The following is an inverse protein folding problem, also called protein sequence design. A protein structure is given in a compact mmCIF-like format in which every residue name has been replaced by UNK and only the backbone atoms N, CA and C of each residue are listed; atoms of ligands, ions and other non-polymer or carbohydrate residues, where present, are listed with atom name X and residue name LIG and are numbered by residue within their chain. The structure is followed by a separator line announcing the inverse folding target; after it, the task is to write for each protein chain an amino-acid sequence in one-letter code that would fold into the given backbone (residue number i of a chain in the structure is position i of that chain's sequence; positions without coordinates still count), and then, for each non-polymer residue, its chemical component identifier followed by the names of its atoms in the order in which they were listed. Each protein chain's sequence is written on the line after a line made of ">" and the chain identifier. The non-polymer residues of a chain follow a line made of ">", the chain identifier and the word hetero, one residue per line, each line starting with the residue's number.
data_IF_591984849780
#
_entry.id   IF_591984849780
#
_cell.length_a   1.000
_cell.length_b   1.000
_cell.length_c   1.000
_cell.angle_alpha   90.00
_cell.angle_beta   90.00
_cell.angle_gamma   90.00
#
_symmetry.space_group_name_H-M   'P 1'
#
loop_
_entity.id
_entity.type
_entity.pdbx_description
1 polymer ?
#
# COMPACT_ATOMS: atom_id res chain seq x y z
N UNK A 1 33.13 27.74 89.77
CA UNK A 1 34.26 28.16 90.58
C UNK A 1 35.38 27.70 89.18
N UNK A 2 36.24 28.25 89.18
CA UNK A 2 37.86 28.13 88.49
C UNK A 2 37.81 27.31 87.35
N UNK A 3 38.39 27.40 86.63
CA UNK A 3 39.97 27.37 85.97
C UNK A 3 40.26 26.59 85.82
N UNK A 4 40.75 25.93 84.29
CA UNK A 4 41.95 26.15 83.66
C UNK A 4 41.98 25.57 82.69
N UNK A 5 42.26 26.87 81.22
CA UNK A 5 43.38 26.95 80.88
C UNK A 5 44.48 26.23 80.46
N UNK A 6 44.83 25.72 79.47
CA UNK A 6 46.04 25.43 78.44
C UNK A 6 45.94 24.42 77.20
N UNK A 7 46.16 25.46 76.19
CA UNK A 7 47.51 26.10 75.34
C UNK A 7 47.09 26.69 74.06
N UNK A 8 47.77 27.46 74.14
CA UNK A 8 47.53 28.30 72.38
C UNK A 8 48.87 27.69 71.44
N UNK A 9 49.32 28.40 70.55
CA UNK A 9 48.76 28.68 69.23
C UNK A 9 49.92 27.81 68.17
N UNK A 10 49.05 27.94 66.61
CA UNK A 10 50.05 28.02 66.02
C UNK A 10 49.63 27.71 63.74
N UNK A 11 49.17 28.64 63.75
CA UNK A 11 49.42 29.47 62.25
C UNK A 11 49.29 28.27 60.99
N UNK A 12 48.91 28.81 60.06
CA UNK A 12 48.54 30.03 59.09
C UNK A 12 48.51 29.43 58.05
N UNK A 13 47.22 30.56 57.60
CA UNK A 13 46.79 31.10 56.00
C UNK A 13 47.28 30.14 55.21
N UNK A 14 46.10 29.39 53.84
CA UNK A 14 45.76 30.39 52.87
C UNK A 14 44.47 30.44 52.59
N UNK A 15 43.77 31.42 52.52
CA UNK A 15 42.39 31.57 51.37
C UNK A 15 42.02 30.00 50.10
N UNK A 16 40.89 29.88 50.41
CA UNK A 16 40.06 29.09 49.28
C UNK A 16 38.90 30.13 48.98
N UNK A 17 39.25 30.04 47.25
CA UNK A 17 37.92 30.31 46.27
C UNK A 17 36.96 29.03 46.29
N UNK A 18 35.79 28.91 47.31
CA UNK A 18 34.47 28.51 46.54
C UNK A 18 34.62 28.49 45.03
N UNK A 19 34.08 27.47 44.59
CA UNK A 19 33.02 27.16 43.16
C UNK A 19 34.18 27.12 41.91
N UNK A 20 34.86 26.13 41.21
CA UNK A 20 35.01 25.93 39.78
C UNK A 20 35.14 24.48 39.64
N UNK A 21 33.66 24.01 38.46
CA UNK A 21 34.54 22.64 37.90
C UNK A 21 33.96 21.68 38.50
N UNK A 22 32.38 21.49 38.44
CA UNK A 22 31.91 20.49 37.71
C UNK A 22 31.81 20.63 36.43
N UNK A 23 32.88 19.73 35.80
CA UNK A 23 32.86 19.23 34.06
C UNK A 23 34.19 18.32 34.17
N UNK A 24 34.61 17.15 34.48
CA UNK A 24 35.19 16.12 33.94
C UNK A 24 34.64 14.88 34.33
N UNK A 25 33.48 14.39 34.01
CA UNK A 25 33.06 13.10 34.30
C UNK A 25 31.92 12.58 33.63
N UNK A 26 31.62 13.96 32.38
CA UNK A 26 30.58 13.50 31.37
C UNK A 26 31.25 12.98 29.55
N UNK A 27 33.05 13.09 29.60
CA UNK A 27 33.26 13.29 28.06
C UNK A 27 33.87 12.01 28.12
N UNK A 28 33.90 11.11 28.99
CA UNK A 28 34.12 9.11 29.15
C UNK A 28 33.27 8.93 28.67
N UNK A 29 32.03 9.31 29.17
CA UNK A 29 30.60 7.99 28.89
C UNK A 29 30.22 8.64 27.80
N UNK A 30 30.78 9.65 26.99
CA UNK A 30 29.87 9.86 25.54
C UNK A 30 30.13 9.16 24.30
N UNK A 31 31.83 8.68 24.33
CA UNK A 31 32.58 8.48 23.54
C UNK A 31 32.28 6.69 23.21
N UNK A 32 32.07 6.13 24.00
CA UNK A 32 31.57 4.73 24.45
C UNK A 32 30.28 4.02 23.81
N UNK A 33 29.40 5.62 23.87
CA UNK A 33 27.78 5.13 23.26
C UNK A 33 28.07 5.98 21.49
N UNK A 34 28.71 6.67 21.21
CA UNK A 34 28.76 7.44 19.98
C UNK A 34 29.67 6.07 18.94
N UNK A 35 29.59 4.80 18.75
CA UNK A 35 30.53 4.10 18.38
C UNK A 35 29.24 3.00 17.75
N UNK A 36 28.09 2.65 18.19
CA UNK A 36 27.20 2.04 17.69
C UNK A 36 25.90 2.06 16.69
N UNK A 37 25.86 3.72 16.36
CA UNK A 37 25.24 4.78 15.65
C UNK A 37 25.43 4.81 14.16
N UNK A 38 26.62 4.20 13.98
CA UNK A 38 27.12 4.64 12.14
C UNK A 38 26.95 2.97 11.91
N UNK A 39 25.99 1.98 12.28
CA UNK A 39 25.87 1.30 11.08
C UNK A 39 25.20 1.29 9.65
N UNK A 40 25.83 1.48 8.70
CA UNK A 40 25.63 1.72 7.22
C UNK A 40 24.34 0.14 7.35
N UNK A 41 23.20 1.02 6.34
CA UNK A 41 22.77 -0.63 6.54
C UNK A 41 23.18 -1.68 5.80
N UNK A 42 23.08 -2.76 6.15
CA UNK A 42 23.99 -3.91 5.55
C UNK A 42 23.68 -4.07 4.17
N UNK A 43 24.09 -4.33 3.00
CA UNK A 43 24.54 -4.31 1.78
C UNK A 43 23.52 -5.53 1.00
N UNK A 44 23.28 -6.38 2.71
CA UNK A 44 22.02 -7.20 2.24
C UNK A 44 20.43 -6.27 2.12
N UNK A 45 20.26 -5.38 2.93
CA UNK A 45 19.30 -4.73 3.27
C UNK A 45 19.16 -3.48 2.34
N UNK A 46 19.96 -2.78 1.86
CA UNK A 46 19.72 -1.90 0.71
C UNK A 46 19.41 -2.91 -0.62
N UNK A 47 19.95 -3.98 -1.05
CA UNK A 47 19.88 -4.73 -1.53
C UNK A 47 18.13 -5.46 -2.42
N UNK A 48 18.30 -6.22 -0.63
CA UNK A 48 16.16 -6.83 -0.42
C UNK A 48 15.43 -4.96 -0.72
N UNK A 49 15.62 -4.31 -0.33
CA UNK A 49 15.26 -2.77 -0.80
C UNK A 49 14.88 -2.70 -2.05
N UNK A 50 16.16 -2.68 -2.60
CA UNK A 50 16.26 -2.55 -4.73
C UNK A 50 15.46 -3.94 -5.25
N UNK A 51 15.45 -4.87 -4.29
CA UNK A 51 14.56 -6.22 -5.05
C UNK A 51 13.44 -5.73 -5.08
N UNK A 52 12.47 -5.42 -4.35
CA UNK A 52 11.51 -4.71 -4.10
C UNK A 52 10.44 -3.67 -4.69
N UNK A 53 11.60 -2.65 -5.44
CA UNK A 53 11.17 -1.61 -6.33
C UNK A 53 11.23 -1.68 -7.95
N UNK A 54 11.45 -2.71 -8.39
CA UNK A 54 10.83 -3.18 -9.71
C UNK A 54 10.14 -4.18 -9.82
N UNK A 55 9.28 -4.41 -9.71
CA UNK A 55 8.37 -5.53 -10.71
C UNK A 55 7.86 -4.46 -11.54
N UNK A 56 8.86 -4.92 -12.90
CA UNK A 56 8.16 -4.50 -14.01
C UNK A 56 7.29 -5.11 -14.59
N UNK A 57 5.75 -4.69 -14.44
CA UNK A 57 5.15 -5.59 -14.92
C UNK A 57 5.13 -5.33 -16.48
N UNK A 58 5.41 -6.54 -17.02
CA UNK A 58 5.29 -6.89 -18.61
C UNK A 58 4.20 -7.23 -18.80
N UNK A 59 3.61 -5.76 -19.69
CA UNK A 59 2.55 -5.99 -19.96
C UNK A 59 2.41 -7.30 -20.80
N UNK A 60 1.80 -8.44 -20.15
CA UNK A 60 0.94 -9.97 -21.17
C UNK A 60 0.64 -9.18 -22.40
N UNK A 61 0.65 -9.77 -23.50
CA UNK A 61 -0.45 -8.95 -24.86
C UNK A 61 -1.29 -10.82 -24.87
N UNK A 62 -2.28 -10.55 -23.86
CA UNK A 62 -3.03 -11.63 -24.10
C UNK A 62 -4.22 -11.78 -25.28
N UNK A 63 -4.27 -12.36 -25.96
CA UNK A 63 -5.27 -12.63 -27.16
C UNK A 63 -6.53 -12.38 -26.27
N UNK A 64 -7.68 -12.01 -27.66
CA UNK A 64 -8.80 -11.22 -27.07
C UNK A 64 -9.71 -12.64 -26.16
N UNK A 65 -9.71 -13.41 -27.15
CA UNK A 65 -10.66 -14.78 -26.58
C UNK A 65 -9.89 -15.03 -24.62
N UNK A 66 -8.77 -15.25 -24.60
CA UNK A 66 -8.20 -15.68 -23.50
C UNK A 66 -8.74 -14.38 -22.61
N UNK A 67 -9.32 -12.99 -22.84
CA UNK A 67 -9.74 -12.17 -21.72
C UNK A 67 -11.39 -13.10 -21.37
N UNK A 68 -11.72 -13.71 -22.41
CA UNK A 68 -13.08 -13.58 -22.55
C UNK A 68 -13.07 -15.04 -21.11
N UNK A 69 -12.48 -15.98 -21.32
CA UNK A 69 -11.90 -17.08 -20.94
C UNK A 69 -12.10 -17.13 -19.51
N UNK A 70 -10.88 -15.90 -19.24
CA UNK A 70 -10.85 -15.03 -17.60
C UNK A 70 -12.13 -14.53 -17.07
N UNK A 71 -13.12 -14.04 -17.66
CA UNK A 71 -14.12 -13.33 -16.86
C UNK A 71 -15.09 -14.78 -16.94
N UNK A 72 -14.94 -15.83 -17.97
CA UNK A 72 -15.73 -17.04 -17.33
C UNK A 72 -15.49 -17.88 -16.28
N UNK A 73 -14.14 -18.46 -16.07
CA UNK A 73 -13.34 -18.99 -15.04
C UNK A 73 -13.83 -17.93 -13.70
N UNK A 74 -13.07 -16.47 -13.71
CA UNK A 74 -13.20 -15.80 -12.70
C UNK A 74 -14.89 -15.52 -11.92
N UNK A 75 -15.56 -15.85 -12.79
CA UNK A 75 -16.84 -15.18 -12.68
C UNK A 75 -17.37 -13.74 -12.65
N UNK A 76 -16.68 -13.50 -13.31
CA UNK A 76 -16.43 -11.45 -12.74
C UNK A 76 -17.69 -11.23 -13.04
N UNK A 77 -18.31 -10.28 -12.49
CA UNK A 77 -19.49 -9.47 -12.89
C UNK A 77 -19.08 -8.64 -14.13
N UNK A 78 -19.29 -8.44 -15.71
CA UNK A 78 -18.91 -7.72 -16.86
C UNK A 78 -20.22 -6.73 -16.87
N UNK A 79 -19.43 -5.18 -17.34
CA UNK A 79 -20.78 -4.29 -18.63
C UNK A 79 -20.48 -4.83 -19.69
N UNK A 80 -20.99 -4.90 -20.52
CA UNK A 80 -20.99 -4.98 -22.10
C UNK A 80 -22.23 -3.69 -22.68
N UNK A 81 -21.16 -3.46 -23.48
CA UNK A 81 -21.72 -2.04 -24.29
C UNK A 81 -22.45 -2.54 -25.73
N UNK A 82 -23.70 -2.21 -26.33
CA UNK A 82 -24.60 -2.70 -26.77
C UNK A 82 -24.39 -1.72 -28.16
N UNK A 83 -24.35 -2.43 -29.12
CA UNK A 83 -24.51 -1.72 -30.59
C UNK A 83 -25.14 -0.95 -30.72
N UNK A 84 -25.37 0.35 -31.69
CA UNK A 84 -25.98 1.40 -31.49
C UNK A 84 -26.59 2.28 -29.79
N UNK A 85 -26.78 1.64 -29.08
CA UNK A 85 -27.72 1.61 -27.21
C UNK A 85 -27.03 2.21 -26.89
N UNK A 86 -26.48 4.27 -26.44
CA UNK A 86 -25.23 4.33 -26.20
C UNK A 86 -25.59 4.55 -24.46
N UNK A 87 -27.41 4.51 -24.07
CA UNK A 87 -27.67 4.54 -23.11
C UNK A 87 -28.07 3.81 -22.38
N UNK A 88 -28.22 2.13 -22.99
CA UNK A 88 -28.34 0.87 -22.71
C UNK A 88 -27.17 0.06 -22.46
N UNK A 89 -26.75 -0.52 -20.93
CA UNK A 89 -26.04 -1.58 -20.86
C UNK A 89 -26.41 -2.60 -20.79
N UNK A 90 -25.85 -3.71 -20.31
CA UNK A 90 -25.99 -5.32 -20.11
C UNK A 90 -25.28 -5.53 -19.35
N UNK A 91 -24.97 -5.85 -17.67
CA UNK A 91 -24.64 -6.37 -16.97
C UNK A 91 -24.88 -7.49 -16.41
N UNK A 92 -23.58 -8.51 -16.51
CA UNK A 92 -23.83 -9.88 -15.78
C UNK A 92 -22.45 -10.91 -15.63
N UNK A 93 -22.69 -11.80 -15.30
CA UNK A 93 -21.42 -12.73 -15.43
C UNK A 93 -21.44 -13.79 -16.48
N UNK A 94 -20.40 -14.32 -17.71
CA UNK A 94 -20.60 -15.42 -18.20
C UNK A 94 -20.66 -16.08 -17.95
N UNK A 95 -21.41 -17.38 -18.06
CA UNK A 95 -21.38 -18.92 -18.07
C UNK A 95 -21.20 -19.79 -19.37
N UNK A 96 -21.04 -19.27 -20.18
CA UNK A 96 -20.54 -19.84 -21.92
C UNK A 96 -20.73 -18.86 -23.03
N UNK A 97 -19.94 -18.94 -23.66
CA UNK A 97 -19.64 -18.31 -24.80
C UNK A 97 -19.72 -18.96 -26.16
N UNK A 98 -19.88 -18.72 -27.29
CA UNK A 98 -19.37 -19.63 -28.90
C UNK A 98 -18.83 -18.97 -29.17
N UNK A 99 -18.10 -19.33 -30.80
CA UNK A 99 -17.28 -18.73 -32.07
C UNK A 99 -17.95 -17.59 -32.55
N UNK A 100 -19.36 -17.14 -32.15
CA UNK A 100 -19.75 -15.92 -33.14
C UNK A 100 -19.78 -15.14 -31.55
N UNK A 101 -19.31 -15.36 -30.61
CA UNK A 101 -19.52 -14.35 -29.74
C UNK A 101 -20.78 -14.23 -29.10
N UNK A 102 -21.87 -15.24 -29.20
CA UNK A 102 -22.84 -15.33 -28.38
C UNK A 102 -22.61 -15.20 -26.69
N UNK A 103 -23.02 -14.77 -26.16
CA UNK A 103 -22.93 -14.72 -24.91
C UNK A 103 -23.99 -15.47 -23.54
N UNK A 104 -23.77 -16.43 -23.01
CA UNK A 104 -24.79 -16.91 -21.68
C UNK A 104 -24.25 -16.26 -20.67
N UNK A 105 -25.45 -15.14 -19.97
CA UNK A 105 -25.03 -14.28 -19.15
C UNK A 105 -25.85 -14.61 -17.76
N UNK A 106 -25.58 -15.20 -16.38
CA UNK A 106 -26.26 -15.14 -15.21
C UNK A 106 -26.19 -13.83 -14.33
N UNK A 107 -27.30 -13.91 -14.19
CA UNK A 107 -27.72 -13.01 -12.60
C UNK A 107 -27.51 -11.35 -13.74
N UNK A 108 -28.13 -11.17 -15.02
CA UNK A 108 -27.84 -10.45 -15.88
C UNK A 108 -29.01 -8.94 -15.38
N UNK A 109 -28.64 -7.74 -16.18
CA UNK A 109 -29.62 -6.61 -15.97
C UNK A 109 -28.92 -5.52 -17.07
N UNK A 110 -30.30 -5.32 -17.24
CA UNK A 110 -30.54 -4.13 -17.91
C UNK A 110 -30.13 -2.64 -17.27
N UNK A 111 -29.19 -2.10 -17.52
CA UNK A 111 -28.62 -0.89 -16.99
C UNK A 111 -28.96 0.43 -17.70
N UNK A 112 -29.40 1.19 -18.10
CA UNK A 112 -30.08 2.35 -18.39
C UNK A 112 -29.13 3.44 -17.74
N UNK A 113 -28.02 4.25 -18.36
CA UNK A 113 -27.25 5.43 -17.86
C UNK A 113 -28.11 6.66 -17.83
N UNK A 114 -28.87 7.24 -18.79
CA UNK A 114 -29.37 8.37 -18.45
C UNK A 114 -30.48 8.33 -17.06
N UNK A 115 -31.46 6.86 -16.92
CA UNK A 115 -32.28 6.93 -16.10
C UNK A 115 -31.73 6.46 -15.12
N UNK A 116 -30.73 5.93 -15.00
CA UNK A 116 -29.58 5.24 -13.23
C UNK A 116 -30.70 4.46 -13.44
N UNK A 117 -31.24 3.40 -13.87
CA UNK A 117 -32.07 2.22 -13.58
C UNK A 117 -31.70 1.24 -14.23
N UNK A 118 -31.74 0.03 -13.20
CA UNK A 118 -31.27 -1.07 -13.22
C UNK A 118 -32.67 -2.32 -13.08
N UNK A 119 -32.87 -3.12 -14.74
CA UNK A 119 -33.56 -3.89 -14.70
C UNK A 119 -33.28 -5.56 -14.75
N UNK A 120 -33.48 -6.31 -13.82
CA UNK A 120 -33.34 -7.59 -13.63
C UNK A 120 -33.28 -8.38 -14.83
N UNK A 121 -32.99 -9.67 -15.72
CA UNK A 121 -32.87 -10.10 -16.61
C UNK A 121 -33.55 -11.53 -16.30
N UNK A 122 -32.19 -11.78 -15.63
CA UNK A 122 -31.80 -13.17 -14.42
C UNK A 122 -31.00 -14.06 -15.87
N UNK A 123 -31.47 -15.16 -16.64
CA UNK A 123 -30.43 -15.83 -17.06
C UNK A 123 -30.89 -15.40 -18.91
N UNK A 124 -30.31 -15.14 -19.50
CA UNK A 124 -29.89 -14.49 -21.26
C UNK A 124 -29.08 -14.93 -21.92
N UNK A 125 -29.41 -15.31 -22.91
CA UNK A 125 -28.73 -15.33 -24.28
C UNK A 125 -28.46 -14.06 -25.18
N UNK A 126 -27.39 -13.26 -24.86
CA UNK A 126 -26.93 -12.00 -25.59
C UNK A 126 -26.12 -12.38 -27.17
N UNK A 127 -26.69 -12.09 -28.19
CA UNK A 127 -26.30 -12.34 -29.35
C UNK A 127 -24.73 -11.26 -29.70
N UNK A 128 -24.05 -12.08 -30.23
CA UNK A 128 -22.18 -11.48 -30.14
C UNK A 128 -22.31 -10.32 -30.98
N UNK A 129 -23.12 -9.92 -32.21
CA UNK A 129 -23.80 -9.06 -33.05
C UNK A 129 -24.05 -7.36 -32.44
N UNK A 130 -24.51 -7.89 -31.21
CA UNK A 130 -25.12 -6.25 -30.52
C UNK A 130 -24.18 -5.98 -29.71
N UNK A 131 -22.63 -7.26 -29.48
CA UNK A 131 -21.63 -6.53 -28.60
C UNK A 131 -20.41 -5.60 -29.45
N UNK A 132 -20.53 -4.34 -28.51
CA UNK A 132 -19.30 -3.42 -29.01
C UNK A 132 -18.45 -3.33 -28.40
N UNK A 133 -18.20 -3.71 -27.07
CA UNK A 133 -16.90 -3.40 -25.90
C UNK A 133 -17.79 -4.57 -24.63
N UNK A 134 -16.26 -4.91 -24.12
CA UNK A 134 -16.92 -5.96 -22.86
C UNK A 134 -15.88 -5.25 -21.63
N UNK A 135 -16.05 -4.89 -20.37
CA UNK A 135 -15.10 -4.44 -19.61
C UNK A 135 -15.52 -4.99 -18.26
N UNK A 136 -14.60 -4.99 -17.03
CA UNK A 136 -14.49 -5.45 -15.78
C UNK A 136 -15.71 -4.33 -15.29
N UNK A 137 -16.92 -4.26 -14.37
CA UNK A 137 -17.81 -3.62 -13.86
C UNK A 137 -17.04 -2.20 -13.09
N UNK A 138 -16.02 -3.11 -12.27
CA UNK A 138 -14.91 -2.44 -11.15
C UNK A 138 -13.81 -1.08 -11.60
N UNK A 139 -13.49 -1.77 -12.89
CA UNK A 139 -13.10 -0.55 -13.57
C UNK A 139 -13.40 0.89 -13.33
N UNK A 140 -13.31 1.61 -12.13
CA UNK A 140 -12.77 2.94 -12.29
C UNK A 140 -12.36 3.17 -13.40
N UNK A 141 -12.09 4.40 -14.13
CA UNK A 141 -11.19 5.10 -15.09
C UNK A 141 -10.93 6.35 -13.74
#
# INVERSE_FOLDING_TARGET
>A
MVGTSTAVPGAAMTTGPKTVTVMLSLSYRARVFRRQKRRHPSPAVAEAKAAMASTKVQRIMTQPINLIFRFLQSKARIQIWLFEQKDLRIEGRIIGFDEYMNLVLDDAEEVSIKKKTRKQLGRILLKGDNITLMMNTYAKF
#
